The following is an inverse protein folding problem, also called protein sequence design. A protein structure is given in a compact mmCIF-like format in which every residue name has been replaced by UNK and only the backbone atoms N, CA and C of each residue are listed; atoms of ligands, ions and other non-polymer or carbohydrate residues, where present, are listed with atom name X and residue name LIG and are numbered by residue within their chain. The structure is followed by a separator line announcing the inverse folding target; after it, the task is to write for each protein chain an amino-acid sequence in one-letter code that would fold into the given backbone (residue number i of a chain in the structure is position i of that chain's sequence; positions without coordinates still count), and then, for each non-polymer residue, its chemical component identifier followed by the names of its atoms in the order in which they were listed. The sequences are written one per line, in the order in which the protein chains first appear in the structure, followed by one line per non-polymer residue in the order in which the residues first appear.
data_IF_771433554795
#
_entry.id   IF_771433554795
#
_cell.length_a   1.000
_cell.length_b   1.000
_cell.length_c   1.000
_cell.angle_alpha   90.00
_cell.angle_beta   90.00
_cell.angle_gamma   90.00
#
_symmetry.space_group_name_H-M   'P 1'
#
loop_
_entity.id
_entity.type
_entity.pdbx_description
1 polymer ?
#
# COMPACT_ATOMS: atom_id res chain seq x y z
N UNK A 1 3.22 -12.20 13.97
CA UNK A 1 2.88 -10.77 14.01
C UNK A 1 1.90 -10.48 13.11
N UNK A 2 0.89 -9.45 13.30
CA UNK A 2 0.20 -8.60 11.96
C UNK A 2 1.04 -7.51 11.40
N UNK A 3 1.28 -8.00 9.98
CA UNK A 3 1.93 -6.75 9.18
C UNK A 3 1.09 -6.03 8.16
N UNK A 4 0.89 -5.32 8.32
CA UNK A 4 0.30 -4.18 7.30
C UNK A 4 1.29 -3.50 6.21
N UNK A 5 1.24 -3.87 5.16
CA UNK A 5 2.10 -3.26 3.99
C UNK A 5 1.16 -2.15 3.39
N UNK A 6 1.69 -1.09 2.86
CA UNK A 6 1.09 0.45 2.48
C UNK A 6 1.47 0.55 1.17
N UNK A 7 1.07 0.65 0.32
CA UNK A 7 1.63 1.02 -1.12
C UNK A 7 0.65 1.79 -2.09
N UNK A 8 1.15 1.90 -3.09
CA UNK A 8 -0.30 2.79 -4.38
C UNK A 8 -0.27 1.83 -5.22
N UNK A 9 0.76 0.98 -5.25
CA UNK A 9 0.93 0.27 -6.19
C UNK A 9 1.07 -1.36 -5.83
N UNK A 10 -0.05 -2.59 -6.57
CA UNK A 10 -0.38 -4.01 -6.59
C UNK A 10 -0.52 -4.27 -7.44
N UNK A 11 -0.07 -5.76 -7.34
CA UNK A 11 -0.94 -6.59 -8.10
C UNK A 11 -2.61 -6.47 -8.50
N UNK A 12 -3.07 -6.60 -9.49
CA UNK A 12 -3.02 -7.12 -11.06
C UNK A 12 -1.52 -6.21 -12.02
N UNK A 13 -1.15 -5.46 -11.41
CA UNK A 13 -0.58 -4.53 -11.86
C UNK A 13 1.04 -4.39 -12.14
N UNK A 14 1.55 -4.85 -13.29
CA UNK A 14 2.83 -5.64 -13.50
C UNK A 14 4.37 -4.56 -13.03
N UNK A 15 4.66 -4.66 -12.17
CA UNK A 15 6.18 -3.49 -12.05
C UNK A 15 7.01 -4.10 -11.29
N UNK A 16 8.18 -3.63 -11.22
CA UNK A 16 9.12 -3.82 -9.60
C UNK A 16 8.54 -3.65 -8.73
N UNK A 17 8.27 -2.47 -7.96
CA UNK A 17 7.46 -2.40 -6.90
C UNK A 17 6.72 -3.69 -6.43
N UNK A 18 5.58 -3.46 -7.52
CA UNK A 18 4.35 -4.78 -7.23
C UNK A 18 4.65 -6.05 -6.69
N UNK A 19 5.65 -6.41 -7.61
CA UNK A 19 5.88 -7.88 -7.83
C UNK A 19 6.96 -8.12 -6.30
N UNK A 20 7.83 -6.88 -6.40
CA UNK A 20 8.45 -7.23 -4.76
C UNK A 20 7.89 -7.39 -3.88
N UNK A 21 6.42 -6.06 -3.19
CA UNK A 21 5.79 -6.13 -2.10
C UNK A 21 5.17 -7.32 -2.41
N UNK A 22 4.23 -7.95 -2.83
CA UNK A 22 3.43 -8.95 -3.42
C UNK A 22 4.27 -10.48 -2.91
N UNK A 23 5.41 -10.24 -2.89
CA UNK A 23 6.62 -11.48 -2.92
C UNK A 23 6.88 -11.47 -1.14
N UNK A 24 7.02 -10.09 -0.83
CA UNK A 24 7.45 -10.13 0.50
C UNK A 24 6.34 -10.57 1.80
N UNK A 25 5.00 -10.33 1.03
CA UNK A 25 4.37 -10.38 1.80
C UNK A 25 3.78 -11.85 1.88
N UNK A 26 3.49 -12.58 1.03
CA UNK A 26 3.40 -14.14 1.00
C UNK A 26 4.66 -14.60 1.56
N UNK A 27 5.31 -14.59 1.52
CA UNK A 27 6.91 -14.98 2.24
C UNK A 27 6.88 -14.68 3.93
N UNK A 28 6.18 -13.64 4.27
CA UNK A 28 5.79 -13.37 5.57
C UNK A 28 4.51 -14.14 6.03
N UNK A 29 3.47 -14.42 5.40
CA UNK A 29 2.34 -14.80 5.49
C UNK A 29 2.68 -16.35 5.56
N UNK A 30 3.52 -16.96 4.64
CA UNK A 30 4.43 -18.31 4.54
C UNK A 30 4.79 -18.53 5.98
N UNK A 31 5.49 -17.67 6.42
CA UNK A 31 6.46 -17.73 7.89
C UNK A 31 5.50 -17.72 9.24
N UNK A 32 4.19 -17.61 8.59
CA UNK A 32 2.93 -17.86 10.15
C UNK A 32 2.72 -16.55 10.58
N UNK A 33 2.83 -14.85 9.53
CA UNK A 33 2.38 -13.43 9.91
C UNK A 33 1.03 -13.91 9.36
N UNK A 34 0.30 -12.87 10.63
CA UNK A 34 -0.94 -12.45 9.49
C UNK A 34 -1.04 -11.10 8.79
N UNK A 35 -0.98 -10.62 7.20
CA UNK A 35 -0.27 -10.10 6.31
C UNK A 35 -1.31 -9.93 5.79
N UNK A 36 -1.78 -8.23 5.98
CA UNK A 36 -2.46 -7.13 4.87
C UNK A 36 -1.55 -6.16 3.25
N UNK A 37 -2.24 -6.46 2.67
CA UNK A 37 -1.70 -5.07 2.12
C UNK A 37 -2.83 -4.04 1.45
N UNK A 38 -2.74 -2.76 1.99
CA UNK A 38 -3.53 -1.94 1.37
C UNK A 38 -2.72 -1.10 0.42
N UNK A 39 -3.54 -1.17 -0.88
CA UNK A 39 -3.01 -0.58 -1.66
C UNK A 39 -3.89 0.62 -2.98
N UNK A 40 -3.83 1.52 -3.66
CA UNK A 40 -4.87 1.98 -4.41
C UNK A 40 -4.65 1.63 -5.97
N UNK A 41 -4.53 0.51 -6.33
CA UNK A 41 -4.71 -0.43 -7.16
C UNK A 41 -5.76 -1.07 -7.35
N UNK A 42 -6.76 -0.85 -8.70
CA UNK A 42 -7.89 -1.21 -8.55
C UNK A 42 -8.15 -2.85 -9.00
N UNK A 43 -8.68 -3.90 -8.51
CA UNK A 43 -8.53 -5.65 -8.48
C UNK A 43 -8.59 -5.45 -10.55
N UNK A 44 -9.30 -4.91 -10.80
CA UNK A 44 -9.49 -4.83 -12.12
C UNK A 44 -9.40 -3.38 -13.26
N UNK A 45 -9.10 -3.29 -14.18
CA UNK A 45 -9.79 -1.93 -15.11
C UNK A 45 -10.95 -1.48 -14.56
N UNK A 46 -10.95 -0.38 -14.47
CA UNK A 46 -12.11 0.53 -14.26
C UNK A 46 -13.35 0.03 -13.03
N UNK A 47 -12.33 -0.96 -12.29
CA UNK A 47 -13.19 -0.86 -10.81
C UNK A 47 -12.53 -0.12 -10.11
N UNK A 48 -13.93 0.22 -8.90
CA UNK A 48 -13.63 1.87 -7.84
C UNK A 48 -14.27 1.26 -6.92
N UNK A 49 -14.24 2.14 -5.57
CA UNK A 49 -14.60 1.48 -4.11
C UNK A 49 -13.41 0.59 -3.36
N UNK A 50 -14.02 0.84 -1.70
CA UNK A 50 -12.95 -0.02 -1.16
C UNK A 50 -13.69 -1.33 -1.07
N UNK A 51 -12.71 -2.50 -1.45
CA UNK A 51 -12.83 -3.74 -1.47
C UNK A 51 -11.80 -4.01 -0.56
N UNK A 52 -12.41 -5.47 -0.28
CA UNK A 52 -11.19 -6.83 0.55
C UNK A 52 -11.10 -8.05 -0.19
N UNK A 53 -10.38 -8.54 -0.42
CA UNK A 53 -10.06 -9.57 -0.97
C UNK A 53 -8.81 -10.88 -0.55
N UNK A 54 -8.82 -11.50 -0.88
CA UNK A 54 -7.83 -12.31 -0.63
C UNK A 54 -6.71 -12.58 -1.90
N UNK A 55 -5.41 -12.64 -1.45
CA UNK A 55 -4.53 -13.24 -2.70
C UNK A 55 -3.62 -14.29 -1.74
N UNK A 56 -3.75 -15.22 -1.95
CA UNK A 56 -3.33 -16.85 -1.24
C UNK A 56 -3.24 -16.62 0.25
N UNK A 57 -2.64 -16.54 1.27
CA UNK A 57 -2.60 -15.94 2.40
C UNK A 57 -2.48 -14.48 2.81
N UNK A 58 -2.49 -13.84 1.73
CA UNK A 58 -2.43 -12.04 2.38
C UNK A 58 -3.69 -11.56 2.14
N UNK A 59 -4.04 -10.85 3.28
CA UNK A 59 -5.31 -9.94 2.64
C UNK A 59 -5.19 -8.55 2.14
N UNK A 60 -6.01 -8.00 0.86
CA UNK A 60 -5.80 -6.91 0.18
C UNK A 60 -6.94 -6.04 0.32
N UNK A 61 -6.73 -4.91 0.87
CA UNK A 61 -7.53 -3.93 1.09
C UNK A 61 -7.40 -3.19 -0.20
N UNK A 62 -8.35 -3.22 -0.94
CA UNK A 62 -7.95 -1.51 -2.41
C UNK A 62 -8.96 -0.82 -1.84
N UNK A 63 -8.19 0.48 -2.16
CA UNK A 63 -8.47 2.00 -2.28
C UNK A 63 -8.86 2.42 -3.30
N UNK A 64 -9.52 1.68 -4.34
CA UNK A 64 -9.54 2.09 -5.98
C UNK A 64 -10.45 3.40 -6.10
N UNK A 65 -10.41 4.65 -6.55
CA UNK A 65 -10.97 5.35 -6.48
C UNK A 65 -11.04 5.99 -8.66
N UNK A 66 -12.34 6.48 -9.10
CA UNK A 66 -12.14 7.10 -10.40
C UNK A 66 -11.08 7.92 -10.26
N UNK A 67 -10.25 8.29 -11.33
CA UNK A 67 -9.46 9.66 -11.18
C UNK A 67 -9.32 9.59 -12.50
N UNK A 68 -8.75 10.82 -13.26
CA UNK A 68 -8.43 10.92 -14.67
C UNK A 68 -7.55 10.52 -15.08
N UNK A 69 -7.01 9.72 -16.04
CA UNK A 69 -6.06 9.22 -16.55
C UNK A 69 -5.50 7.93 -15.71
N UNK A 70 -6.14 7.52 -15.23
CA UNK A 70 -6.43 5.95 -14.38
C UNK A 70 -5.68 5.45 -13.67
N UNK A 71 -4.69 6.20 -12.66
CA UNK A 71 -3.73 6.82 -11.67
C UNK A 71 -4.06 6.08 -10.44
N UNK A 72 -3.44 4.84 -9.47
CA UNK A 72 -3.86 4.29 -8.84
C UNK A 72 -3.12 5.09 -7.73
N UNK A 73 -4.49 6.39 -7.46
CA UNK A 73 -4.06 7.50 -6.60
C UNK A 73 -5.72 7.54 -5.70
N UNK A 74 -5.99 7.42 -4.53
CA UNK A 74 -7.38 7.35 -3.88
C UNK A 74 -7.54 9.07 -3.15
N UNK A 75 -8.34 10.14 -2.98
CA UNK A 75 -8.04 11.11 -2.50
C UNK A 75 -8.55 10.87 -1.11
N UNK A 76 -9.26 10.11 -0.51
CA UNK A 76 -9.43 10.18 0.73
C UNK A 76 -8.28 8.67 1.23
N UNK A 77 -7.26 8.33 0.60
CA UNK A 77 -6.75 7.44 1.11
C UNK A 77 -5.95 7.57 2.25
N UNK A 78 -6.12 8.63 3.56
CA UNK A 78 -5.86 8.96 4.59
C UNK A 78 -7.12 8.09 5.70
N UNK A 79 -8.24 8.74 5.32
CA UNK A 79 -8.99 8.01 5.88
C UNK A 79 -9.21 6.53 5.81
N UNK A 80 -9.31 5.79 4.62
CA UNK A 80 -9.38 4.84 4.65
C UNK A 80 -8.85 3.59 5.29
N UNK A 81 -7.18 4.27 5.04
CA UNK A 81 -5.80 3.91 5.96
C UNK A 81 -6.08 3.81 7.51
N UNK A 82 -6.49 4.86 8.23
CA UNK A 82 -7.30 4.62 9.18
C UNK A 82 -8.30 4.03 10.04
N UNK A 83 -9.00 3.34 8.73
CA UNK A 83 -9.76 2.78 9.65
C UNK A 83 -9.72 0.89 9.40
N UNK A 84 -9.05 1.01 8.02
CA UNK A 84 -7.91 -0.49 8.33
C UNK A 84 -7.21 -0.41 9.45
N UNK A 85 -6.36 0.64 9.71
CA UNK A 85 -5.32 0.42 10.96
C UNK A 85 -6.07 0.04 12.24
N UNK A 86 -7.22 0.69 12.35
CA UNK A 86 -8.12 0.73 13.41
C UNK A 86 -8.85 -0.73 13.82
N UNK A 87 -9.11 -1.32 12.34
CA UNK A 87 -10.07 -2.65 12.62
C UNK A 87 -8.90 -3.75 12.57
N UNK A 88 -7.60 -4.05 12.07
CA UNK A 88 -6.85 -4.95 11.31
C UNK A 88 -5.84 -4.80 13.02
N UNK A 89 -5.67 -3.71 13.43
CA UNK A 89 -4.51 -3.63 14.71
C UNK A 89 -2.89 -4.27 14.30
N UNK A 90 -2.25 -3.78 13.14
CA UNK A 90 -0.89 -4.22 13.35
C UNK A 90 -0.37 -3.90 13.73
N UNK A 91 0.90 -4.54 13.98
CA UNK A 91 2.20 -4.48 15.24
C UNK A 91 3.25 -4.02 14.66
N UNK A 92 2.98 -3.67 13.03
CA UNK A 92 4.11 -2.83 12.36
C UNK A 92 3.48 -2.56 11.16
N UNK A 93 3.45 -1.02 10.76
CA UNK A 93 3.01 -0.40 9.20
C UNK A 93 4.28 -0.36 8.80
N UNK A 94 4.53 -1.41 6.72
CA UNK A 94 5.20 -1.14 5.88
C UNK A 94 5.24 -0.06 5.07
N UNK A 95 5.42 1.06 4.90
CA UNK A 95 5.16 1.18 4.38
C UNK A 95 6.07 1.66 2.60
N UNK A 96 5.61 1.26 1.69
CA UNK A 96 6.39 1.39 0.29
C UNK A 96 6.34 2.48 -0.76
N UNK A 97 7.42 3.05 -0.83
CA UNK A 97 7.72 4.92 -1.20
C UNK A 97 8.57 4.60 -2.93
N UNK A 98 7.64 5.21 -3.97
CA UNK A 98 8.08 5.11 -5.29
C UNK A 98 8.74 6.32 -5.81
N UNK A 99 8.63 6.52 -6.72
CA UNK A 99 8.37 7.84 -7.74
C UNK A 99 7.57 8.44 -7.54
N UNK A 100 6.49 7.87 -7.41
CA UNK A 100 4.75 8.67 -7.52
C UNK A 100 4.14 7.53 -6.87
N UNK A 101 4.26 8.30 -5.40
CA UNK A 101 2.96 6.90 -4.15
C UNK A 101 2.39 8.18 -3.37
N UNK A 102 1.28 8.59 -4.27
CA UNK A 102 0.73 10.45 -3.61
C UNK A 102 0.07 9.90 -2.43
N UNK A 103 -0.81 8.40 -2.34
CA UNK A 103 -1.38 7.75 -1.45
C UNK A 103 -1.24 7.49 -0.01
N UNK A 104 0.10 6.65 -0.48
CA UNK A 104 1.21 6.19 0.53
C UNK A 104 1.81 7.49 1.82
N UNK A 105 2.20 8.50 0.57
CA UNK A 105 3.03 9.51 1.19
C UNK A 105 1.81 10.38 1.93
N UNK A 106 0.75 10.60 1.63
CA UNK A 106 -0.94 11.18 1.87
C UNK A 106 -0.84 10.97 3.50
N UNK A 107 -1.10 9.29 3.66
CA UNK A 107 -1.51 8.27 4.62
C UNK A 107 -0.06 8.46 5.21
N UNK A 108 1.16 8.57 5.43
CA UNK A 108 2.35 8.93 6.37
C UNK A 108 2.03 9.76 7.94
N UNK A 109 1.20 10.70 7.56
CA UNK A 109 0.94 11.14 8.85
C UNK A 109 -0.03 10.64 9.96
N UNK A 110 -0.99 10.02 8.80
CA UNK A 110 -2.20 8.64 9.72
C UNK A 110 -1.38 7.69 10.58
N UNK A 111 -0.46 6.91 10.06
CA UNK A 111 0.29 6.02 10.25
C UNK A 111 1.08 6.64 11.50
N UNK A 112 1.87 7.64 11.43
CA UNK A 112 2.57 8.22 12.68
C UNK A 112 1.38 8.74 13.48
N UNK A 113 0.64 9.50 13.44
CA UNK A 113 -0.64 9.63 14.35
C UNK A 113 -1.27 8.04 15.26
N UNK A 114 -1.74 7.42 14.62
CA UNK A 114 -1.61 5.74 15.28
C UNK A 114 -0.58 5.26 16.07
N UNK A 115 0.47 5.54 16.06
CA UNK A 115 1.74 5.71 17.26
C UNK A 115 1.93 4.16 17.05
N UNK A 116 1.89 3.55 15.62
CA UNK A 116 2.36 2.25 15.18
C UNK A 116 3.54 1.99 14.74
N UNK A 117 4.26 1.29 15.06
CA UNK A 117 6.18 1.05 14.53
C UNK A 117 5.49 0.87 13.19
N UNK A 118 6.95 1.68 12.43
CA UNK A 118 6.62 1.82 11.24
C UNK A 118 7.84 1.63 10.57
N UNK A 119 8.24 0.80 9.20
CA UNK A 119 8.95 0.81 8.46
C UNK A 119 9.16 1.48 7.14
N UNK A 120 10.13 2.08 6.38
CA UNK A 120 9.61 2.62 5.04
C UNK A 120 10.94 2.05 4.45
N UNK A 121 10.25 1.90 3.24
CA UNK A 121 11.08 1.22 1.91
C UNK A 121 11.15 1.82 0.96
N UNK A 122 12.39 2.86 0.83
CA UNK A 122 12.44 3.70 -0.16
C UNK A 122 13.10 2.88 -2.17
N UNK A 123 11.59 2.47 -3.02
CA UNK A 123 11.98 1.78 -4.09
C UNK A 123 13.32 2.05 -5.22
N UNK A 124 13.21 3.44 -5.04
CA UNK A 124 13.62 3.98 -6.04
C UNK A 124 14.45 5.52 -5.81
N UNK A 125 15.36 5.89 -6.38
CA UNK A 125 16.34 6.58 -5.64
C UNK A 125 16.09 7.90 -6.83
N UNK A 126 16.20 9.03 -6.62
CA UNK A 126 16.28 9.79 -7.58
C UNK A 126 17.78 10.96 -8.28
N UNK A 127 18.79 9.87 -7.53
CA UNK A 127 20.06 10.15 -8.12
C UNK A 127 20.16 11.06 -9.39
N UNK A 128 20.09 12.30 -9.15
CA UNK A 128 20.42 13.21 -10.48
C UNK A 128 19.11 13.60 -10.78
N UNK A 129 17.97 13.54 -10.25
CA UNK A 129 16.37 14.09 -10.61
C UNK A 129 16.29 15.26 -9.62
N UNK A 130 16.91 15.72 -8.61
CA UNK A 130 16.83 16.60 -7.72
C UNK A 130 17.28 17.98 -8.86
N UNK A 131 17.56 18.17 -10.33
CA UNK A 131 17.73 18.81 -11.41
C UNK A 131 16.72 19.28 -11.73
N UNK A 132 15.91 18.36 -12.06
CA UNK A 132 14.89 18.33 -12.59
C UNK A 132 13.09 18.86 -12.45
N UNK A 133 13.42 19.25 -10.73
CA UNK A 133 12.35 20.17 -9.98
C UNK A 133 12.59 21.41 -9.53
#
# INVERSE_FOLDING_TARGET
MRITHLTDCYLPLLGGIETQVARLAQQQAAAGHDVAVVCTTPARPGAHGVSTERDGDVTVHRLAARVPGGYPVHPRAPHHVARVLRADRPDVVHLHMGVLTPSTQASLRTVVRAGLPAVLTVHSVWGGAERAF
#
